data_IF_593982816519
#
_entry.id   IF_593982816519
#
_cell.length_a   1.000
_cell.length_b   1.000
_cell.length_c   1.000
_cell.angle_alpha   90.00
_cell.angle_beta   90.00
_cell.angle_gamma   90.00
#
_symmetry.space_group_name_H-M   'P 1'
#
loop_
_entity.id
_entity.type
_entity.pdbx_description
1 polymer ?
#
# COMPACT_ATOMS: atom_id res chain seq x y z
N UNK A 1 8.68 4.10 17.33
CA UNK A 1 7.97 2.07 17.03
C UNK A 1 8.17 1.99 15.03
N UNK A 2 7.59 2.55 14.47
CA UNK A 2 7.41 2.31 13.10
C UNK A 2 9.25 2.19 12.90
N UNK A 3 10.16 3.07 12.73
CA UNK A 3 11.60 3.04 12.91
C UNK A 3 12.19 1.93 13.13
N UNK A 4 11.48 0.81 13.68
CA UNK A 4 11.89 -0.80 13.79
C UNK A 4 11.53 -1.87 13.38
N UNK A 5 10.55 -1.44 12.27
CA UNK A 5 9.81 -2.42 11.54
C UNK A 5 10.82 -2.61 10.19
N UNK A 6 10.63 -3.81 9.90
CA UNK A 6 11.12 -3.94 8.02
C UNK A 6 10.19 -3.19 7.18
N UNK A 7 11.29 -3.36 6.09
CA UNK A 7 10.25 -2.76 4.68
C UNK A 7 9.01 -3.53 4.87
N UNK A 8 9.15 -4.75 4.61
CA UNK A 8 8.12 -5.37 4.13
C UNK A 8 7.07 -5.47 5.12
N UNK A 9 7.40 -5.54 6.45
CA UNK A 9 6.65 -5.40 7.69
C UNK A 9 5.91 -4.22 7.52
N UNK A 10 6.18 -2.99 7.09
CA UNK A 10 5.50 -1.64 6.77
C UNK A 10 4.65 -1.70 5.71
N UNK A 11 4.78 -2.76 4.28
CA UNK A 11 4.36 -2.57 3.18
C UNK A 11 2.82 -3.36 4.07
N UNK A 12 3.56 -4.72 4.73
CA UNK A 12 1.80 -5.93 5.05
C UNK A 12 1.05 -4.51 6.14
N UNK A 13 1.68 -4.15 7.35
CA UNK A 13 0.77 -2.85 7.86
C UNK A 13 -0.10 -1.65 6.94
N UNK A 14 0.51 -1.65 5.93
CA UNK A 14 -0.02 -0.30 5.20
C UNK A 14 -0.90 -0.85 4.20
N UNK A 15 -0.85 -2.50 3.63
CA UNK A 15 -1.92 -3.13 2.82
C UNK A 15 -3.14 -3.66 3.73
N UNK A 16 -3.21 -3.74 4.98
CA UNK A 16 -4.23 -4.62 5.64
C UNK A 16 -4.84 -3.19 6.22
N UNK A 17 -4.08 -2.46 6.72
CA UNK A 17 -4.66 -0.37 6.53
C UNK A 17 -5.82 -0.50 5.77
N UNK A 18 -5.09 -0.68 4.18
CA UNK A 18 -6.23 0.04 3.42
C UNK A 18 -7.48 -1.04 3.10
N UNK A 19 -7.04 -2.21 3.21
CA UNK A 19 -8.09 -3.34 3.11
C UNK A 19 -9.28 -3.24 4.07
N UNK A 20 -8.85 -2.93 5.59
CA UNK A 20 -9.75 -2.56 7.07
C UNK A 20 -10.31 -1.06 6.53
N UNK A 21 -9.92 -0.41 5.67
CA UNK A 21 -10.19 1.27 5.05
C UNK A 21 -11.54 0.80 4.46
N UNK A 22 -11.13 0.60 2.97
CA UNK A 22 -11.89 0.54 2.41
C UNK A 22 -13.34 -0.27 2.04
N UNK A 23 -12.73 -1.75 3.18
CA UNK A 23 -14.55 -2.78 3.58
C UNK A 23 -14.79 -1.82 4.44
N UNK A 24 -14.34 -0.80 5.56
CA UNK A 24 -15.30 0.04 6.41
C UNK A 24 -16.11 1.02 5.20
N UNK A 25 -15.14 1.94 4.18
CA UNK A 25 -15.87 2.78 3.46
C UNK A 25 -17.09 2.36 2.61
N UNK A 26 -17.17 1.46 2.36
CA UNK A 26 -18.26 0.32 1.20
C UNK A 26 -18.96 0.30 2.38
N UNK A 27 -19.19 0.46 3.70
CA UNK A 27 -20.42 -0.24 4.83
C UNK A 27 -21.58 1.25 4.65
N UNK A 28 -20.75 2.16 4.34
CA UNK A 28 -21.99 3.58 4.28
C UNK A 28 -21.79 3.76 5.97
N UNK A 29 -20.30 4.41 6.20
CA UNK A 29 -19.76 4.57 7.58
C UNK A 29 -20.93 6.00 8.31
N UNK A 30 -21.26 6.64 9.05
CA UNK A 30 -21.75 7.62 9.83
C UNK A 30 -20.26 9.27 9.51
N UNK A 31 -20.81 9.87 9.38
CA UNK A 31 -20.03 11.00 9.20
C UNK A 31 -18.83 10.99 10.16
N UNK A 32 -18.86 10.92 11.32
CA UNK A 32 -18.10 10.76 12.05
C UNK A 32 -17.34 9.87 11.96
N UNK A 33 -17.53 8.81 11.27
CA UNK A 33 -16.86 7.26 11.69
C UNK A 33 -15.55 7.41 10.19
N UNK A 34 -15.94 8.50 9.10
CA UNK A 34 -15.01 8.95 8.51
C UNK A 34 -13.80 9.90 8.67
N UNK A 35 -13.54 10.46 10.22
CA UNK A 35 -12.52 10.82 10.59
C UNK A 35 -12.02 9.78 11.06
N UNK A 36 -12.13 8.99 11.42
CA UNK A 36 -11.42 7.95 11.78
C UNK A 36 -10.91 7.01 10.84
N UNK A 37 -11.38 6.92 9.55
CA UNK A 37 -11.60 6.32 8.70
C UNK A 37 -10.03 7.04 8.32
N UNK A 38 -10.08 8.27 8.11
CA UNK A 38 -9.04 8.91 7.29
C UNK A 38 -8.63 9.21 8.26
N UNK A 39 -7.69 8.94 9.84
CA UNK A 39 -6.45 8.86 10.44
C UNK A 39 -5.68 7.22 9.85
N UNK A 40 -7.20 6.56 9.76
CA UNK A 40 -6.50 4.58 9.66
C UNK A 40 -5.47 4.99 7.92
N UNK A 41 -6.29 5.80 7.09
CA UNK A 41 -5.97 6.49 5.70
C UNK A 41 -4.56 6.83 5.97
N UNK A 42 -4.09 7.66 6.82
CA UNK A 42 -3.05 8.58 7.16
C UNK A 42 -1.76 7.25 7.84
N UNK A 43 -2.26 6.35 8.35
CA UNK A 43 -1.25 5.42 9.00
C UNK A 43 -0.86 4.60 8.15
N UNK A 44 -2.22 4.04 7.24
CA UNK A 44 -1.53 2.90 6.08
C UNK A 44 -0.82 3.82 5.00
N UNK A 45 -1.51 4.51 5.02
CA UNK A 45 -0.51 5.49 3.77
C UNK A 45 1.16 6.19 4.13
N UNK A 46 1.27 6.31 4.98
CA UNK A 46 2.94 6.83 5.51
C UNK A 46 3.29 5.26 5.97
N UNK A 47 2.92 4.03 6.55
CA UNK A 47 3.35 3.21 6.08
C UNK A 47 3.50 2.16 5.11
N UNK A 48 2.84 2.44 4.21
CA UNK A 48 3.53 2.15 2.67
C UNK A 48 4.27 2.62 1.95
N UNK A 49 4.42 3.74 2.23
CA UNK A 49 5.27 4.95 1.49
C UNK A 49 6.65 4.60 2.56
N UNK A 50 6.46 4.66 3.77
CA UNK A 50 8.03 4.72 4.58
C UNK A 50 8.87 3.12 4.21
N UNK A 51 7.80 2.11 3.80
CA UNK A 51 7.75 0.65 3.59
C UNK A 51 8.85 1.09 2.10
N UNK A 52 8.49 1.42 0.80
CA UNK A 52 8.89 1.98 -0.19
C UNK A 52 9.73 2.70 -0.04
N UNK A 53 10.51 3.95 0.77
CA UNK A 53 11.24 4.48 0.79
C UNK A 53 12.36 3.35 1.66
N UNK A 54 12.39 2.77 2.17
CA UNK A 54 13.31 2.02 3.29
C UNK A 54 13.93 0.55 2.18
N UNK A 55 12.77 0.25 1.40
CA UNK A 55 13.16 -0.57 0.29
C UNK A 55 14.02 -0.14 -0.96
N UNK A 56 13.55 0.99 -1.49
CA UNK A 56 14.37 1.45 -2.20
C UNK A 56 16.12 1.92 -2.25
N UNK A 57 15.65 2.43 -0.53
CA UNK A 57 17.43 3.01 -0.10
C UNK A 57 18.00 1.72 0.12
N UNK A 58 17.77 0.39 0.57
CA UNK A 58 18.42 -0.72 0.33
C UNK A 58 18.94 -1.47 -1.38
N UNK A 59 17.64 -1.52 -2.02
CA UNK A 59 18.07 -2.01 -3.14
C UNK A 59 18.69 -1.60 -4.27
N UNK A 60 18.56 0.12 -4.31
CA UNK A 60 18.18 0.55 -5.34
C UNK A 60 20.04 1.66 -5.22
N UNK A 61 20.64 1.79 -6.19
CA UNK A 61 22.36 2.44 -6.00
C UNK A 61 21.94 3.60 -6.32
N UNK A 62 22.67 4.74 -4.83
CA UNK A 62 22.45 5.70 -4.45
C UNK A 62 22.16 6.74 -5.78
N UNK A 63 23.00 6.65 -6.91
CA UNK A 63 23.34 7.30 -7.97
C UNK A 63 21.96 7.45 -8.81
N UNK A 64 21.04 6.11 -8.56
CA UNK A 64 20.00 6.10 -9.33
C UNK A 64 18.25 6.37 -8.19
N UNK A 65 18.54 6.49 -7.18
CA UNK A 65 17.82 7.13 -6.36
C UNK A 65 16.46 7.77 -6.13
N UNK A 66 16.51 8.88 -6.90
CA UNK A 66 16.02 10.21 -7.69
C UNK A 66 15.24 9.46 -8.59
N UNK A 67 15.79 8.82 -9.56
CA UNK A 67 15.19 8.04 -10.67
C UNK A 67 14.30 7.45 -10.52
N UNK A 68 14.70 6.02 -9.81
CA UNK A 68 13.73 5.50 -8.94
C UNK A 68 12.60 6.38 -8.26
N UNK A 69 12.19 6.96 -7.55
CA UNK A 69 12.46 7.41 -6.42
C UNK A 69 10.32 8.49 -8.05
N UNK A 70 11.18 8.94 -8.38
CA UNK A 70 10.44 9.68 -9.61
C UNK A 70 9.53 8.95 -10.56
N UNK A 71 10.26 7.73 -11.12
CA UNK A 71 9.42 6.63 -11.60
C UNK A 71 7.85 6.18 -11.05
N UNK A 72 8.33 5.64 -9.30
CA UNK A 72 7.50 5.40 -8.64
C UNK A 72 6.23 6.31 -8.26
N UNK A 73 6.67 7.74 -8.12
CA UNK A 73 5.80 8.69 -7.93
C UNK A 73 4.73 8.78 -9.36
N UNK A 74 5.09 8.63 -10.93
CA UNK A 74 4.69 8.79 -11.89
C UNK A 74 4.02 7.75 -12.32
N UNK A 75 4.01 6.52 -11.66
CA UNK A 75 3.90 5.15 -11.67
C UNK A 75 2.14 4.81 -10.68
N UNK A 76 2.50 5.13 -9.53
CA UNK A 76 2.11 4.89 -8.65
C UNK A 76 0.91 6.13 -8.50
N UNK A 77 1.17 7.37 -8.08
CA UNK A 77 0.80 8.46 -8.04
C UNK A 77 0.11 9.01 -8.99
N UNK A 78 0.97 8.55 -10.53
CA UNK A 78 0.04 9.42 -11.82
C UNK A 78 -0.86 8.46 -12.16
N UNK A 79 -0.28 6.89 -12.94
CA UNK A 79 -1.36 6.48 -13.45
C UNK A 79 -1.69 5.25 -12.86
N UNK A 80 -1.45 4.47 -11.56
CA UNK A 80 -2.34 3.80 -10.60
C UNK A 80 -3.39 4.24 -10.22
N UNK A 81 -3.24 5.49 -9.57
CA UNK A 81 -4.03 6.67 -9.15
C UNK A 81 -5.26 6.95 -9.84
N UNK A 82 -4.95 7.55 -11.32
CA UNK A 82 -5.73 7.64 -12.40
C UNK A 82 -7.15 6.57 -12.40
N UNK A 83 -6.33 5.42 -12.87
CA UNK A 83 -6.95 4.41 -13.02
C UNK A 83 -7.93 4.00 -11.87
N UNK A 84 -6.92 3.84 -10.57
CA UNK A 84 -8.06 3.25 -9.13
C UNK A 84 -8.93 4.75 -9.02
N UNK A 85 -9.00 5.92 -9.70
CA UNK A 85 -10.02 6.95 -9.55
C UNK A 85 -11.41 6.52 -10.13
N UNK A 86 -10.91 5.90 -11.66
CA UNK A 86 -12.10 5.94 -12.57
C UNK A 86 -12.49 4.81 -12.40
N UNK A 87 -12.04 3.41 -12.22
CA UNK A 87 -12.86 2.09 -11.43
C UNK A 87 -13.44 2.95 -10.27
N UNK A 88 -13.05 3.35 -9.31
CA UNK A 88 -13.82 3.59 -8.05
C UNK A 88 -14.73 4.39 -8.24
N UNK A 89 -15.07 5.66 -9.50
CA UNK A 89 -15.47 6.48 -9.51
C UNK A 89 -17.03 5.85 -10.67
N UNK A 90 -16.71 4.85 -11.48
CA UNK A 90 -17.47 3.78 -12.23
C UNK A 90 -18.66 3.18 -11.63
N UNK A 91 -17.67 2.92 -10.39
CA UNK A 91 -18.24 1.00 -9.01
C UNK A 91 -19.53 2.16 -8.46
N UNK A 92 -18.88 3.18 -7.53
CA UNK A 92 -19.43 4.33 -6.96
C UNK A 92 -20.91 5.06 -7.68
N UNK A 93 -20.73 5.79 -8.81
CA UNK A 93 -22.15 5.93 -9.79
C UNK A 93 -23.02 5.12 -9.63
N UNK A 94 -23.16 3.53 -10.00
CA UNK A 94 -23.86 1.86 -10.01
C UNK A 94 -24.22 1.58 -8.58
N UNK A 95 -23.32 1.80 -7.14
CA UNK A 95 -23.22 0.73 -6.29
C UNK A 95 -23.98 1.77 -5.00
N UNK A 96 -23.17 3.03 -5.37
CA UNK A 96 -23.13 4.07 -4.49
C UNK A 96 -21.65 3.52 -2.99
N UNK A 97 -21.81 3.88 -2.19
CA UNK A 97 -20.49 3.64 -1.21
C UNK A 97 -19.97 2.17 -1.06
N UNK A 98 -20.87 1.49 -1.41
CA UNK A 98 -20.69 -0.40 -1.72
C UNK A 98 -19.70 -0.36 -2.70
N UNK A 99 -19.91 0.61 -3.65
CA UNK A 99 -18.87 0.50 -4.87
C UNK A 99 -17.30 0.31 -4.40
N UNK A 100 -17.19 1.27 -3.44
CA UNK A 100 -15.51 1.31 -3.08
C UNK A 100 -14.72 0.02 -2.15
N UNK A 101 -15.68 -1.27 -2.33
CA UNK A 101 -15.19 -2.12 -1.87
C UNK A 101 -14.08 -2.74 -3.24
N UNK A 102 -14.58 -2.58 -4.61
CA UNK A 102 -13.57 -3.26 -5.20
C UNK A 102 -12.01 -2.66 -5.14
N UNK A 103 -11.77 -1.80 -4.33
CA UNK A 103 -10.45 -0.95 -4.14
C UNK A 103 -9.77 -2.18 -2.99
N UNK A 104 -10.43 -3.19 -2.22
CA UNK A 104 -9.42 -4.39 -1.92
C UNK A 104 -8.75 -4.98 -2.58
N UNK A 105 -9.54 -4.93 -4.02
CA UNK A 105 -8.71 -6.04 -4.85
C UNK A 105 -7.46 -5.31 -4.78
N UNK A 106 -6.96 -3.97 -5.37
CA UNK A 106 -5.64 -3.75 -5.61
C UNK A 106 -4.92 -4.02 -4.14
N UNK A 107 -5.67 -3.44 -3.67
CA UNK A 107 -5.06 -3.69 -1.78
C UNK A 107 -4.36 -4.71 -1.36
N UNK A 108 -5.31 -6.05 -1.81
CA UNK A 108 -5.06 -7.35 -1.49
C UNK A 108 -3.75 -7.73 -2.20
N UNK A 109 -3.17 -7.13 -3.16
CA UNK A 109 -2.65 -7.41 -4.48
C UNK A 109 -1.22 -7.06 -3.79
N UNK A 110 -1.48 -5.56 -3.25
CA UNK A 110 -0.37 -5.00 -2.73
C UNK A 110 -0.01 -5.53 -1.20
N UNK A 111 -0.70 -6.17 -0.39
CA UNK A 111 -0.43 -7.13 0.61
C UNK A 111 0.07 -8.42 0.25
N UNK A 112 -0.52 -8.87 -0.46
CA UNK A 112 0.30 -10.37 -0.92
C UNK A 112 1.67 -10.22 -1.78
N UNK A 113 1.86 -8.80 -2.33
CA UNK A 113 3.17 -8.63 -3.17
C UNK A 113 4.10 -8.65 -1.82
N UNK A 114 3.47 -7.36 -0.87
CA UNK A 114 4.54 -7.50 0.46
C UNK A 114 5.09 -8.71 1.37
N UNK A 115 4.14 -9.38 1.25
CA UNK A 115 3.83 -10.91 1.95
C UNK A 115 5.41 -11.88 1.15
N UNK A 116 4.80 -11.71 0.30
CA UNK A 116 5.89 -12.50 -0.45
C UNK A 116 7.42 -11.93 -0.65
N UNK A 117 7.33 -10.69 -0.52
CA UNK A 117 8.52 -9.85 -0.71
C UNK A 117 9.02 -10.06 1.17
N UNK A 118 8.99 -10.09 1.69
CA UNK A 118 9.11 -10.99 3.32
C UNK A 118 9.46 -12.08 3.33
N UNK A 119 8.89 -13.01 2.88
CA UNK A 119 9.23 -14.56 2.37
C UNK A 119 10.80 -14.60 1.90
N UNK A 120 10.67 -13.99 0.88
CA UNK A 120 12.09 -13.83 0.17
C UNK A 120 13.29 -13.59 1.06
N UNK A 121 12.84 -12.05 1.87
CA UNK A 121 14.23 -11.82 2.22
C UNK A 121 14.71 -12.37 3.23
N UNK A 122 13.18 -12.80 3.96
CA UNK A 122 13.96 -13.64 5.08
C UNK A 122 14.36 -14.89 4.85
N UNK A 123 14.55 -15.97 3.77
CA UNK A 123 15.16 -17.17 3.42
C UNK A 123 17.11 -16.65 3.45
N UNK A 124 17.49 -17.52 4.42
CA UNK A 124 18.90 -17.43 4.71
C UNK A 124 19.60 -17.81 3.76
N UNK A 125 20.79 -17.20 3.03
CA UNK A 125 21.15 -17.15 2.02
C UNK A 125 21.90 -18.66 1.73
N UNK A 126 21.59 -19.57 0.82
CA UNK A 126 22.31 -21.08 0.78
C UNK A 126 23.72 -20.86 0.31
N UNK A 127 24.22 -19.77 0.90
CA UNK A 127 26.20 -19.67 0.32
C UNK A 127 26.73 -20.01 1.44
N UNK A 128 26.11 -20.00 2.98
CA UNK A 128 27.13 -20.38 4.33
C UNK A 128 26.82 -21.68 4.89
N UNK A 129 26.73 -22.51 3.68
CA UNK A 129 26.65 -24.33 4.36
C UNK A 129 27.51 -25.03 3.52
N UNK A 130 28.36 -24.32 2.97
CA UNK A 130 29.50 -25.16 2.25
C UNK A 130 30.78 -24.88 2.86
#
# INVERSE_FOLDING_TARGET
>A
WLGRLSPAALLILGGGGSILRWGLTAMAPPLWALFALQCLHALSFAATYLGFLRFAAHSVPDRFAATGQAINSALAGGVVMALASAVSGYFFARLGTAGFAIMILPAAAGLAAAILLDRVSTRPSRKEID
#
